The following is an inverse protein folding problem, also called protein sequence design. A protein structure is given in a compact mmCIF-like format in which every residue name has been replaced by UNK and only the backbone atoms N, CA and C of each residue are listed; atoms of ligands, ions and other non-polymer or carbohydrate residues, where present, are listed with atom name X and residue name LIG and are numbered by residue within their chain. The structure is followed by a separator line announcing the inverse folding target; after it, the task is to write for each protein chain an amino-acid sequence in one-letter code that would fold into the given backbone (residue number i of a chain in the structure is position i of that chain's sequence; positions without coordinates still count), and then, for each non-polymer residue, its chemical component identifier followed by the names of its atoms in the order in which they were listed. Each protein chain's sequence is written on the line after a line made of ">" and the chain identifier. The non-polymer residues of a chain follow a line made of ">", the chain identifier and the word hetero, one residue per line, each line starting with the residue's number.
data_IF_389407051056
#
_entry.id   IF_389407051056
#
_cell.length_a   1.000
_cell.length_b   1.000
_cell.length_c   1.000
_cell.angle_alpha   90.00
_cell.angle_beta   90.00
_cell.angle_gamma   90.00
#
_symmetry.space_group_name_H-M   'P 1'
#
loop_
_entity.id
_entity.type
_entity.pdbx_description
1 polymer ?
#
# COMPACT_ATOMS: atom_id res chain seq x y z
N UNK A 1 -28.23 0.17 -17.32
CA UNK A 1 -28.70 1.73 -16.87
C UNK A 1 -28.33 2.18 -15.83
N UNK A 2 -28.26 1.05 -14.65
CA UNK A 2 -27.54 1.86 -13.42
C UNK A 2 -26.35 2.01 -13.07
N UNK A 3 -25.23 2.40 -13.71
CA UNK A 3 -24.75 2.24 -13.60
C UNK A 3 -23.88 3.51 -14.61
N UNK A 4 -24.04 3.54 -15.73
CA UNK A 4 -24.17 4.81 -16.73
C UNK A 4 -24.75 5.87 -16.00
N UNK A 5 -26.15 5.67 -15.48
CA UNK A 5 -26.15 6.67 -14.62
C UNK A 5 -25.70 7.62 -13.13
N UNK A 6 -25.12 6.40 -13.01
CA UNK A 6 -23.95 6.92 -11.80
C UNK A 6 -22.47 7.34 -12.70
N UNK A 7 -21.78 7.15 -13.25
CA UNK A 7 -21.12 7.23 -14.08
C UNK A 7 -21.16 8.83 -15.02
N UNK A 8 -22.46 8.72 -14.96
CA UNK A 8 -22.66 10.20 -15.56
C UNK A 8 -22.91 10.98 -14.96
N UNK A 9 -22.89 11.19 -13.28
CA UNK A 9 -23.69 11.92 -12.19
C UNK A 9 -24.95 12.36 -12.16
N UNK A 10 -26.30 11.83 -13.43
CA UNK A 10 -27.40 11.25 -12.43
C UNK A 10 -27.87 11.04 -11.49
N UNK A 11 -26.81 9.65 -10.87
CA UNK A 11 -27.41 9.32 -9.24
C UNK A 11 -25.82 9.40 -8.79
N UNK A 12 -26.63 9.43 -7.28
CA UNK A 12 -25.16 9.03 -6.45
C UNK A 12 -24.74 7.60 -6.33
N UNK A 13 -23.32 7.26 -6.59
CA UNK A 13 -22.94 5.96 -6.60
C UNK A 13 -21.12 6.03 -6.41
N UNK A 14 -20.13 5.61 -6.40
CA UNK A 14 -18.92 5.26 -7.37
C UNK A 14 -18.83 4.95 -8.15
N UNK A 15 -18.33 5.53 -9.50
CA UNK A 15 -18.12 5.68 -10.54
C UNK A 15 -17.14 4.49 -10.82
N UNK A 16 -17.21 3.83 -12.17
CA UNK A 16 -16.46 2.82 -12.35
C UNK A 16 -15.08 3.49 -12.15
N UNK A 17 -15.00 4.58 -12.97
CA UNK A 17 -13.19 5.49 -12.85
C UNK A 17 -12.91 5.34 -11.04
N UNK A 18 -13.40 6.00 -10.45
CA UNK A 18 -13.42 6.12 -8.58
C UNK A 18 -13.28 4.24 -8.49
N UNK A 19 -13.47 3.55 -8.50
CA UNK A 19 -13.49 1.67 -8.82
C UNK A 19 -12.10 1.44 -8.94
N UNK A 20 -12.00 1.52 -10.02
CA UNK A 20 -10.32 1.36 -10.89
C UNK A 20 -9.17 1.82 -9.71
N UNK A 21 -9.07 3.44 -9.89
CA UNK A 21 -8.35 4.22 -9.15
C UNK A 21 -8.14 3.33 -7.52
N UNK A 22 -9.03 3.29 -6.78
CA UNK A 22 -9.25 2.50 -5.90
C UNK A 22 -8.57 1.18 -6.11
N UNK A 23 -8.73 0.37 -6.78
CA UNK A 23 -8.25 -0.68 -6.63
C UNK A 23 -6.68 -0.74 -6.55
N UNK A 24 -6.67 0.09 -7.90
CA UNK A 24 -4.74 0.72 -8.17
C UNK A 24 -3.83 0.67 -6.74
N UNK A 25 -4.58 1.84 -6.31
CA UNK A 25 -4.05 2.44 -5.39
C UNK A 25 -4.08 1.62 -4.10
N UNK A 26 -4.90 0.65 -3.93
CA UNK A 26 -4.91 -0.69 -3.24
C UNK A 26 -4.14 -1.92 -2.94
N UNK A 27 -3.80 -1.99 -4.46
CA UNK A 27 -2.46 -2.68 -4.89
C UNK A 27 -0.89 -2.18 -4.46
N UNK A 28 -1.04 -0.83 -4.93
CA UNK A 28 0.65 0.46 -4.59
C UNK A 28 0.63 0.17 -3.23
N UNK A 29 -0.09 0.22 -1.92
CA UNK A 29 -0.18 0.54 -0.82
C UNK A 29 0.55 -0.96 -0.55
N UNK A 30 -0.09 -2.17 -0.52
CA UNK A 30 0.15 -3.35 -0.23
C UNK A 30 1.84 -3.96 -0.94
N UNK A 31 2.10 -3.39 -1.82
CA UNK A 31 3.71 -3.65 -2.13
C UNK A 31 4.33 -3.07 -1.73
N UNK A 32 3.98 -1.66 -0.91
CA UNK A 32 4.63 -0.59 -0.29
C UNK A 32 5.04 -0.94 1.22
N UNK A 33 3.73 -2.06 1.39
CA UNK A 33 3.77 -2.23 2.59
C UNK A 33 4.96 -3.43 3.00
N UNK A 34 4.96 -3.84 1.92
CA UNK A 34 5.93 -5.43 1.56
C UNK A 34 7.44 -4.71 1.42
N UNK A 35 7.44 -3.82 0.79
CA UNK A 35 8.80 -3.06 1.15
C UNK A 35 9.17 -2.63 1.87
N UNK A 36 8.59 -1.77 2.76
CA UNK A 36 8.64 -1.43 4.18
C UNK A 36 8.87 -2.06 5.39
N UNK A 37 8.51 -3.71 5.16
CA UNK A 37 8.74 -4.48 5.65
C UNK A 37 9.93 -5.15 5.65
N UNK A 38 10.68 -5.12 4.41
CA UNK A 38 11.36 -5.64 3.66
C UNK A 38 13.13 -4.55 4.85
N UNK A 39 12.31 -3.17 4.50
CA UNK A 39 13.35 -2.36 4.79
C UNK A 39 13.72 -2.54 6.32
N UNK A 40 12.83 -2.82 7.27
CA UNK A 40 12.70 -2.49 8.43
C UNK A 40 13.38 -3.68 9.15
N UNK A 41 13.48 -5.16 8.36
CA UNK A 41 13.90 -5.75 8.71
C UNK A 41 15.67 -5.63 8.22
N UNK A 42 15.83 -5.29 7.26
CA UNK A 42 17.58 -5.15 6.96
C UNK A 42 17.94 -4.15 8.05
N UNK A 43 17.24 -2.99 8.05
CA UNK A 43 17.60 -2.13 8.71
C UNK A 43 17.86 -2.98 10.51
N UNK A 44 17.03 -3.77 11.22
CA UNK A 44 17.26 -4.47 12.52
C UNK A 44 18.17 -5.45 12.47
N UNK A 45 18.70 -5.82 11.33
CA UNK A 45 19.54 -6.74 11.12
C UNK A 45 21.30 -6.15 11.06
N UNK A 46 20.99 -4.59 10.56
CA UNK A 46 22.51 -3.83 10.60
C UNK A 46 22.53 -3.14 11.59
N UNK A 47 21.73 -2.91 12.55
CA UNK A 47 22.05 -2.20 13.48
C UNK A 47 22.22 -3.56 14.54
N UNK A 48 22.01 -4.78 14.73
CA UNK A 48 22.37 -5.88 15.71
C UNK A 48 23.78 -6.04 14.93
N UNK A 49 24.03 -6.07 13.34
CA UNK A 49 25.32 -6.34 13.21
C UNK A 49 26.90 -5.45 13.70
N UNK A 50 26.23 -4.23 14.22
CA UNK A 50 27.04 -3.02 14.19
C UNK A 50 26.99 -2.69 16.28
N UNK A 51 26.53 -3.70 16.37
CA UNK A 51 26.80 -3.56 18.06
C UNK A 51 28.11 -4.43 18.47
N UNK A 52 28.82 -3.30 19.02
CA UNK A 52 30.69 -3.98 19.43
C UNK A 52 30.00 -4.94 20.27
N UNK A 53 30.50 -5.96 20.33
CA UNK A 53 30.31 -7.65 20.93
C UNK A 53 30.17 -7.52 22.55
N UNK A 54 29.56 -7.78 23.17
CA UNK A 54 29.30 -7.61 24.52
C UNK A 54 30.14 -8.57 25.31
N UNK A 55 31.65 -8.02 25.09
CA UNK A 55 32.97 -8.86 25.72
C UNK A 55 32.46 -9.32 26.85
N UNK A 56 32.42 -10.30 27.16
CA UNK A 56 32.65 -10.91 28.68
C UNK A 56 34.24 -11.10 28.93
#
# INVERSE_FOLDING_TARGET
>A
MRHADIDDGVKPGTTSQESVELREARRRIKLLEQENEVLRRAAAYLSQANLPGKGS
#
